data_IF_802342774371
#
_entry.id   IF_802342774371
#
_cell.length_a   1.000
_cell.length_b   1.000
_cell.length_c   1.000
_cell.angle_alpha   90.00
_cell.angle_beta   90.00
_cell.angle_gamma   90.00
#
_symmetry.space_group_name_H-M   'P 1'
#
loop_
_entity.id
_entity.type
_entity.pdbx_description
1 polymer ?
#
# COMPACT_ATOMS: atom_id res chain seq x y z
N UNK A 1 -32.57 -21.16 17.32
CA UNK A 1 -31.97 -19.53 16.74
C UNK A 1 -30.74 -19.40 17.50
N UNK A 2 -29.70 -19.93 16.53
CA UNK A 2 -28.30 -19.69 17.10
C UNK A 2 -27.94 -18.11 16.43
N UNK A 3 -27.69 -17.04 17.50
CA UNK A 3 -26.74 -16.02 16.53
C UNK A 3 -25.42 -16.49 16.56
N UNK A 4 -25.01 -16.07 14.73
CA UNK A 4 -24.27 -16.19 14.45
C UNK A 4 -23.25 -14.65 14.62
N UNK A 5 -22.35 -14.73 15.50
CA UNK A 5 -21.62 -13.31 16.42
C UNK A 5 -20.68 -13.26 14.96
N UNK A 6 -20.50 -12.14 13.61
CA UNK A 6 -20.20 -11.59 12.98
C UNK A 6 -18.91 -10.97 13.78
N UNK A 7 -17.37 -11.82 13.93
CA UNK A 7 -16.45 -10.75 14.42
C UNK A 7 -16.02 -10.01 13.05
N UNK A 8 -16.35 -8.68 13.19
CA UNK A 8 -16.22 -7.36 12.15
C UNK A 8 -14.32 -7.10 12.66
N UNK A 9 -13.42 -7.53 11.77
CA UNK A 9 -11.97 -7.37 11.73
C UNK A 9 -11.91 -6.03 12.01
N UNK A 10 -12.09 -5.11 13.11
CA UNK A 10 -11.59 -3.81 13.61
C UNK A 10 -10.02 -3.39 13.12
N UNK A 11 -9.73 -2.97 11.94
CA UNK A 11 -8.63 -2.52 11.66
C UNK A 11 -7.92 -1.23 12.41
N UNK A 12 -7.26 -0.99 13.31
CA UNK A 12 -7.03 0.81 13.89
C UNK A 12 -6.72 1.28 12.85
N UNK A 13 -8.04 2.32 12.90
CA UNK A 13 -7.77 3.58 11.62
C UNK A 13 -6.81 4.38 11.48
N UNK A 14 -5.97 5.03 12.63
CA UNK A 14 -5.09 5.56 12.55
C UNK A 14 -3.76 5.58 11.93
N UNK A 15 -3.83 4.45 11.27
CA UNK A 15 -2.29 3.79 10.60
C UNK A 15 -2.57 3.95 9.15
N UNK A 16 -3.81 4.37 8.37
CA UNK A 16 -4.09 4.53 7.05
C UNK A 16 -3.87 6.68 6.45
N UNK A 17 -3.84 6.94 7.53
CA UNK A 17 -3.35 8.60 7.52
C UNK A 17 -2.14 9.13 7.72
N UNK A 18 -1.40 7.89 8.90
CA UNK A 18 0.15 7.78 8.84
C UNK A 18 0.77 7.55 7.47
N UNK A 19 0.32 6.57 6.82
CA UNK A 19 0.79 5.95 5.44
C UNK A 19 0.90 7.48 4.23
N UNK A 20 0.03 7.97 3.89
CA UNK A 20 -0.14 8.93 3.40
C UNK A 20 0.52 10.24 3.60
N UNK A 21 1.24 10.16 5.40
CA UNK A 21 2.34 11.19 5.69
C UNK A 21 3.77 10.49 5.41
N UNK A 22 3.96 9.38 5.86
CA UNK A 22 4.96 8.35 5.49
C UNK A 22 5.71 8.12 4.25
N UNK A 23 5.07 8.10 3.36
CA UNK A 23 5.88 8.46 2.18
C UNK A 23 6.83 9.75 1.88
N UNK A 24 6.46 10.64 2.38
CA UNK A 24 7.70 11.66 3.06
C UNK A 24 8.32 11.39 3.74
N UNK A 25 9.61 10.94 3.69
CA UNK A 25 11.09 10.61 4.52
C UNK A 25 10.89 11.09 6.57
N UNK A 26 10.19 11.79 6.19
CA UNK A 26 9.70 12.19 8.10
C UNK A 26 10.19 11.57 9.86
N UNK A 27 10.67 9.71 8.88
CA UNK A 27 10.77 9.21 9.84
C UNK A 27 11.76 8.85 10.52
N UNK A 28 13.51 9.58 9.67
CA UNK A 28 14.67 9.66 9.70
C UNK A 28 15.28 10.40 10.80
N UNK A 29 14.46 11.32 10.58
CA UNK A 29 14.42 12.71 11.87
C UNK A 29 14.93 12.15 13.12
N UNK A 30 14.08 11.40 13.86
CA UNK A 30 13.75 11.35 15.74
C UNK A 30 14.68 9.87 15.90
N UNK A 31 15.36 9.23 15.32
CA UNK A 31 15.86 7.54 15.61
C UNK A 31 16.67 8.92 16.89
N UNK A 32 16.79 8.27 18.38
CA UNK A 32 17.67 8.17 19.10
C UNK A 32 18.99 7.50 19.05
N UNK A 33 20.12 7.59 19.12
CA UNK A 33 21.13 6.76 19.04
C UNK A 33 20.58 4.93 19.48
N UNK A 34 20.59 4.11 18.45
CA UNK A 34 19.98 2.64 18.88
C UNK A 34 21.48 1.79 18.73
N UNK A 35 21.98 1.12 19.94
CA UNK A 35 23.06 -0.11 19.39
C UNK A 35 22.60 -0.57 18.15
N UNK A 36 23.89 -1.30 17.50
CA UNK A 36 23.87 -1.79 16.57
C UNK A 36 23.27 -2.93 16.47
N UNK A 37 22.06 -3.60 15.57
CA UNK A 37 20.84 -4.29 15.59
C UNK A 37 22.20 -5.44 15.12
N UNK A 38 21.79 -6.74 15.37
CA UNK A 38 22.65 -8.12 14.96
C UNK A 38 22.25 -8.28 13.28
N UNK A 39 23.21 -8.77 12.36
CA UNK A 39 22.38 -8.51 10.77
C UNK A 39 21.32 -9.65 10.54
N UNK A 40 20.32 -9.32 10.11
CA UNK A 40 19.11 -10.47 9.44
C UNK A 40 19.89 -11.63 8.37
N UNK A 41 21.02 -11.19 7.97
CA UNK A 41 21.09 -11.89 6.56
C UNK A 41 21.16 -13.43 6.47
N UNK A 42 21.54 -14.12 7.57
CA UNK A 42 21.40 -15.73 7.72
C UNK A 42 20.35 -16.84 8.08
N UNK A 43 19.09 -16.14 7.77
CA UNK A 43 18.25 -17.47 7.95
C UNK A 43 17.12 -17.50 6.69
N UNK A 44 17.14 -17.21 5.65
CA UNK A 44 16.39 -17.63 4.56
C UNK A 44 16.90 -18.26 3.38
N UNK A 45 16.64 -19.63 3.18
CA UNK A 45 17.37 -20.12 2.51
C UNK A 45 16.25 -19.66 1.59
N UNK A 46 16.60 -20.07 0.12
CA UNK A 46 15.67 -19.74 -1.16
C UNK A 46 15.14 -20.57 -1.65
N UNK A 47 14.03 -19.67 -1.71
CA UNK A 47 12.37 -20.57 -2.18
C UNK A 47 12.56 -19.95 -3.93
N UNK A 48 12.60 -21.02 -5.27
CA UNK A 48 13.06 -20.35 -5.98
C UNK A 48 11.96 -19.06 -6.88
N UNK A 49 12.28 -18.18 -7.09
CA UNK A 49 12.01 -17.07 -7.83
C UNK A 49 11.12 -17.31 -8.56
N UNK A 50 9.78 -16.88 -8.62
CA UNK A 50 9.00 -17.04 -9.90
C UNK A 50 8.93 -15.48 -10.71
N UNK A 51 9.80 -15.95 -12.27
CA UNK A 51 9.37 -14.43 -12.52
C UNK A 51 8.25 -14.41 -12.78
N UNK A 52 7.58 -12.94 -12.84
CA UNK A 52 6.64 -12.37 -13.35
C UNK A 52 6.71 -11.98 -14.74
N UNK A 53 6.04 -12.67 -15.19
CA UNK A 53 6.06 -12.45 -16.98
C UNK A 53 5.86 -10.90 -17.21
N UNK A 54 7.19 -10.71 -18.26
CA UNK A 54 7.18 -9.33 -18.67
C UNK A 54 5.96 -8.86 -19.46
N UNK A 55 4.93 -8.34 -18.85
CA UNK A 55 3.49 -6.84 -19.20
C UNK A 55 4.70 -6.13 -20.73
N UNK A 56 4.50 -6.49 -21.43
CA UNK A 56 4.76 -5.95 -22.80
C UNK A 56 3.71 -4.61 -23.13
N UNK A 57 4.00 -3.42 -22.35
CA UNK A 57 3.46 -2.06 -22.17
C UNK A 57 3.42 -1.95 -23.55
N UNK A 58 2.06 -2.19 -24.59
CA UNK A 58 1.85 -1.09 -25.87
C UNK A 58 1.93 -0.34 -25.30
N UNK A 59 2.47 0.93 -25.56
CA UNK A 59 3.14 2.36 -25.90
C UNK A 59 1.55 2.66 -26.41
N UNK A 60 0.62 3.31 -25.76
CA UNK A 60 -0.15 4.32 -26.76
C UNK A 60 0.17 5.59 -27.07
N UNK A 61 0.32 6.47 -27.89
CA UNK A 61 0.79 7.69 -28.44
C UNK A 61 0.69 8.06 -27.40
N UNK A 62 1.72 8.63 -26.66
CA UNK A 62 1.54 10.10 -25.85
C UNK A 62 1.36 11.31 -26.56
N UNK A 63 0.88 11.99 -26.69
CA UNK A 63 0.49 13.44 -27.45
C UNK A 63 1.96 14.08 -26.84
N UNK A 64 2.75 14.42 -27.73
CA UNK A 64 4.60 14.86 -27.99
C UNK A 64 4.28 16.18 -27.22
N UNK A 65 4.21 16.18 -25.50
CA UNK A 65 4.91 17.39 -25.11
C UNK A 65 6.10 17.64 -24.81
N UNK A 66 6.28 18.60 -25.72
CA UNK A 66 7.70 19.10 -26.32
C UNK A 66 8.52 19.22 -24.70
N UNK A 67 9.42 17.99 -24.59
CA UNK A 67 10.75 17.72 -23.57
C UNK A 67 10.76 19.34 -23.15
N UNK A 68 11.21 19.49 -21.86
CA UNK A 68 11.39 21.26 -21.53
C UNK A 68 12.92 21.56 -22.14
N UNK A 69 13.60 22.53 -22.29
CA UNK A 69 14.58 22.69 -22.92
C UNK A 69 15.59 22.55 -22.09
N UNK A 70 15.41 22.76 -20.47
CA UNK A 70 16.37 22.72 -19.75
C UNK A 70 16.02 21.93 -18.26
N UNK A 71 16.42 20.58 -18.15
CA UNK A 71 15.50 19.30 -17.12
C UNK A 71 17.46 18.86 -16.37
N UNK A 72 16.99 18.13 -14.88
CA UNK A 72 17.95 17.34 -14.48
C UNK A 72 18.10 16.34 -14.87
N UNK A 73 19.14 15.48 -14.55
CA UNK A 73 19.31 13.98 -15.38
C UNK A 73 18.07 12.71 -14.92
N UNK A 74 17.85 12.13 -15.23
CA UNK A 74 17.12 11.06 -14.56
C UNK A 74 17.37 10.01 -14.00
N UNK A 75 19.15 10.04 -13.82
CA UNK A 75 19.71 9.03 -12.84
C UNK A 75 21.08 10.05 -12.43
N UNK A 76 21.35 9.39 -11.46
CA UNK A 76 22.14 10.13 -10.06
C UNK A 76 23.83 10.30 -11.26
N UNK A 77 24.42 11.16 -11.11
CA UNK A 77 25.34 11.12 -12.06
C UNK A 77 26.94 10.71 -11.02
N UNK A 78 26.54 10.62 -9.59
CA UNK A 78 27.47 10.00 -8.48
C UNK A 78 26.96 8.52 -8.29
N UNK A 79 27.07 7.50 -8.51
CA UNK A 79 26.34 6.59 -7.95
C UNK A 79 26.95 6.24 -6.38
N UNK A 80 27.77 6.82 -6.14
CA UNK A 80 28.33 6.59 -4.69
C UNK A 80 27.81 7.62 -3.60
N UNK A 81 27.04 8.44 -4.49
CA UNK A 81 26.53 9.60 -3.03
C UNK A 81 25.67 9.01 -1.85
N UNK A 82 24.75 7.92 -2.04
CA UNK A 82 23.93 7.17 -0.88
C UNK A 82 23.66 6.01 -1.37
N UNK A 83 24.13 4.69 -0.92
CA UNK A 83 23.96 3.70 -1.16
C UNK A 83 22.30 2.94 -1.63
N UNK A 84 21.90 3.46 -0.65
CA UNK A 84 20.05 3.30 -0.71
C UNK A 84 19.57 4.17 -2.32
N UNK A 85 20.38 4.87 -2.99
CA UNK A 85 19.76 5.59 -3.97
C UNK A 85 20.40 5.05 -5.31
N UNK A 86 21.82 4.23 -4.71
CA UNK A 86 22.55 3.61 -5.61
C UNK A 86 21.75 2.41 -6.94
N UNK A 87 21.77 3.18 -8.50
CA UNK A 87 21.12 2.28 -9.08
C UNK A 87 19.34 2.77 -9.46
N UNK A 88 19.09 3.40 -8.70
CA UNK A 88 17.53 3.88 -8.77
C UNK A 88 17.71 5.35 -9.94
N UNK A 89 16.68 5.21 -10.38
CA UNK A 89 16.37 6.57 -11.04
C UNK A 89 15.74 7.14 -10.07
N UNK A 90 16.76 9.16 -10.41
CA UNK A 90 15.96 9.96 -9.60
C UNK A 90 14.25 10.24 -9.44
N UNK A 91 13.41 10.38 -8.64
CA UNK A 91 11.95 10.31 -8.40
C UNK A 91 11.94 12.14 -8.57
N UNK A 92 11.18 12.24 -9.98
CA UNK A 92 10.92 13.98 -10.04
C UNK A 92 12.61 14.62 -11.25
N UNK A 93 12.15 15.60 -11.25
CA UNK A 93 13.24 16.50 -11.64
C UNK A 93 13.26 17.61 -11.94
N UNK A 94 13.60 18.69 -11.58
CA UNK A 94 13.57 20.24 -12.05
C UNK A 94 13.65 20.42 -13.16
N UNK A 95 12.88 21.47 -13.60
CA UNK A 95 12.50 21.74 -15.27
C UNK A 95 12.49 23.33 -15.27
N UNK A 96 13.22 24.00 -16.37
CA UNK A 96 13.01 25.43 -16.85
C UNK A 96 12.10 25.39 -18.56
N UNK A 97 11.38 26.45 -18.09
CA UNK A 97 10.84 26.57 -19.20
C UNK A 97 11.41 27.21 -20.50
N UNK A 98 10.64 28.20 -21.34
CA UNK A 98 11.91 28.77 -22.56
C UNK A 98 12.49 30.06 -22.03
N UNK A 99 11.73 30.49 -21.13
CA UNK A 99 12.04 31.55 -20.76
C UNK A 99 13.23 31.78 -19.65
N UNK A 100 13.53 30.50 -19.32
CA UNK A 100 14.48 30.10 -17.55
C UNK A 100 13.51 30.06 -17.17
N UNK A 101 12.34 29.92 -16.52
CA UNK A 101 11.71 30.21 -15.76
C UNK A 101 11.14 29.10 -14.69
N UNK A 102 11.33 28.63 -13.68
CA UNK A 102 11.42 27.02 -13.04
C UNK A 102 10.09 26.79 -13.17
N UNK A 103 9.83 25.47 -13.71
CA UNK A 103 7.95 24.84 -13.79
C UNK A 103 7.90 23.84 -12.17
N UNK A 104 7.05 24.51 -12.25
CA UNK A 104 6.51 23.99 -10.58
C UNK A 104 5.25 23.46 -11.50
N UNK A 105 6.11 21.87 -10.75
CA UNK A 105 5.30 20.72 -10.85
C UNK A 105 5.32 19.87 -9.46
N UNK A 106 5.19 18.67 -9.44
CA UNK A 106 4.83 17.76 -8.25
C UNK A 106 6.41 17.49 -8.14
N UNK A 107 6.94 16.80 -9.58
CA UNK A 107 8.30 16.52 -9.66
C UNK A 107 9.30 17.51 -8.93
N UNK A 108 8.98 18.77 -8.80
CA UNK A 108 10.05 19.51 -7.99
C UNK A 108 10.09 18.89 -6.85
N UNK A 109 8.82 18.55 -5.96
CA UNK A 109 9.05 18.12 -4.76
C UNK A 109 9.32 16.90 -4.30
N UNK A 110 9.02 16.11 -5.66
CA UNK A 110 9.74 14.42 -5.22
C UNK A 110 10.95 14.51 -5.94
N UNK A 111 11.20 15.76 -6.46
CA UNK A 111 13.33 15.61 -6.62
C UNK A 111 13.57 16.27 -5.04
N UNK A 112 13.06 16.83 -4.89
CA UNK A 112 13.47 17.19 -3.12
C UNK A 112 13.29 16.04 -2.07
N UNK A 113 12.44 15.13 -1.94
CA UNK A 113 12.08 14.41 -1.71
C UNK A 113 13.30 12.98 -1.99
N UNK A 114 13.31 12.88 -2.62
CA UNK A 114 14.51 12.00 -3.27
C UNK A 114 15.61 11.79 -2.82
N UNK A 115 16.22 13.24 -2.69
CA UNK A 115 17.27 13.33 -1.97
C UNK A 115 17.81 13.40 -0.59
N UNK A 116 16.97 13.89 0.34
CA UNK A 116 16.68 14.30 1.62
C UNK A 116 16.08 12.77 2.21
N UNK A 117 15.77 11.84 1.39
CA UNK A 117 15.26 10.64 1.78
C UNK A 117 16.63 10.14 2.63
N UNK A 118 17.77 10.82 1.41
CA UNK A 118 19.04 9.60 2.06
C UNK A 118 19.78 10.25 3.33
N UNK A 119 19.10 11.55 3.72
CA UNK A 119 19.62 11.85 5.06
C UNK A 119 19.58 11.12 6.28
N UNK A 120 20.64 10.77 6.78
CA UNK A 120 21.24 9.56 7.83
C UNK A 120 21.87 8.81 7.30
N UNK A 121 22.16 8.13 6.04
CA UNK A 121 23.47 7.95 5.53
C UNK A 121 24.36 8.85 4.85
N UNK A 122 24.22 9.91 4.78
CA UNK A 122 24.45 11.13 4.02
C UNK A 122 24.31 12.60 5.30
N UNK A 123 24.97 13.32 5.35
CA UNK A 123 24.71 14.17 6.07
C UNK A 123 23.69 15.30 5.61
N UNK A 124 22.73 16.24 6.04
CA UNK A 124 21.98 16.96 5.15
C UNK A 124 22.65 18.28 4.42
N UNK A 125 23.58 18.20 4.95
CA UNK A 125 24.49 19.68 4.10
C UNK A 125 24.87 18.77 2.56
N UNK A 126 25.19 17.66 2.62
CA UNK A 126 25.47 16.89 1.44
C UNK A 126 24.27 16.54 0.67
N UNK A 127 23.29 16.16 1.17
CA UNK A 127 21.95 15.94 0.24
C UNK A 127 21.79 17.53 -0.60
N UNK A 128 21.34 18.30 0.48
CA UNK A 128 21.39 20.02 -0.41
C UNK A 128 22.15 20.37 -0.95
N UNK A 129 23.54 20.21 -0.95
CA UNK A 129 24.51 20.15 -1.56
C UNK A 129 24.10 19.46 -3.33
N UNK A 130 23.86 18.02 -3.23
CA UNK A 130 23.83 17.58 -4.10
C UNK A 130 22.62 18.25 -4.95
N UNK A 131 21.49 18.37 -4.16
CA UNK A 131 20.21 19.39 -5.21
C UNK A 131 20.80 20.06 -5.58
N UNK A 132 21.96 21.71 -4.70
CA UNK A 132 22.26 22.57 -5.93
C UNK A 132 23.08 22.90 -6.70
N UNK A 133 23.97 21.47 -6.49
CA UNK A 133 25.13 20.88 -7.95
C UNK A 133 24.28 20.50 -8.82
N UNK A 134 22.87 19.84 -8.48
CA UNK A 134 22.33 19.34 -9.92
C UNK A 134 21.57 20.76 -10.72
N UNK A 135 20.73 21.28 -9.88
CA UNK A 135 20.21 22.69 -10.24
C UNK A 135 20.85 23.94 -10.83
N UNK A 136 22.09 24.12 -10.60
CA UNK A 136 23.44 24.75 -10.83
C UNK A 136 24.07 24.07 -12.62
N UNK A 137 23.81 23.39 -12.39
CA UNK A 137 24.39 22.26 -13.64
C UNK A 137 23.78 22.60 -15.05
N UNK A 138 22.32 22.34 -14.41
CA UNK A 138 21.61 21.94 -15.64
C UNK A 138 20.56 22.37 -15.46
N UNK A 139 20.34 23.95 -14.56
CA UNK A 139 19.09 24.64 -15.42
C UNK A 139 19.86 26.21 -15.36
N UNK A 140 19.36 27.11 -16.43
CA UNK A 140 19.57 27.90 -16.59
C UNK A 140 19.24 29.14 -15.44
N UNK A 141 19.56 30.44 -15.30
CA UNK A 141 18.78 31.66 -14.15
C UNK A 141 17.82 32.16 -14.69
N UNK A 142 16.56 32.57 -13.92
CA UNK A 142 16.83 32.35 -12.92
C UNK A 142 15.89 31.25 -11.64
N UNK A 143 15.89 30.08 -12.97
CA UNK A 143 15.49 28.62 -12.56
C UNK A 143 16.29 28.30 -11.42
N UNK A 144 17.54 28.22 -11.22
CA UNK A 144 18.31 27.27 -10.79
C UNK A 144 18.49 28.26 -9.12
N UNK A 145 18.15 29.35 -9.33
CA UNK A 145 17.95 30.21 -7.63
C UNK A 145 16.55 29.96 -7.54
N UNK A 146 15.45 30.07 -7.99
CA UNK A 146 13.81 29.75 -7.60
C UNK A 146 14.22 28.63 -7.12
N UNK A 147 14.65 27.24 -7.22
CA UNK A 147 14.66 25.99 -6.85
C UNK A 147 15.45 26.00 -5.81
N UNK A 148 16.76 26.53 -5.14
CA UNK A 148 16.98 26.86 -4.23
C UNK A 148 16.33 27.64 -2.98
N UNK A 149 15.73 28.73 -3.31
CA UNK A 149 14.63 29.04 -2.75
C UNK A 149 13.53 28.26 -2.32
N UNK A 150 13.25 27.73 -3.47
CA UNK A 150 11.84 26.75 -2.62
C UNK A 150 12.26 25.41 -1.79
N UNK A 151 13.39 24.87 -2.21
CA UNK A 151 13.89 24.12 -1.40
C UNK A 151 14.14 24.76 0.45
N UNK A 152 14.43 25.76 0.52
CA UNK A 152 14.62 26.01 1.64
C UNK A 152 12.78 26.60 2.73
N UNK A 153 12.05 27.16 1.58
CA UNK A 153 10.93 27.33 1.84
C UNK A 153 10.36 25.61 2.36
N UNK A 154 10.50 25.00 1.68
CA UNK A 154 10.61 23.21 1.58
C UNK A 154 10.68 22.78 2.95
N UNK A 155 12.01 23.07 3.14
CA UNK A 155 13.16 22.70 4.28
C UNK A 155 12.54 23.22 6.20
N UNK A 156 11.84 24.83 5.42
CA UNK A 156 11.27 24.95 7.14
C UNK A 156 9.97 24.47 7.06
N UNK A 157 9.01 24.61 5.81
CA UNK A 157 7.98 23.58 5.87
C UNK A 157 7.88 22.22 6.69
N UNK A 158 8.67 21.70 6.14
CA UNK A 158 9.16 19.92 6.64
C UNK A 158 9.77 20.14 8.39
N UNK A 159 9.86 20.80 9.10
CA UNK A 159 10.38 21.25 10.06
C UNK A 159 9.10 21.80 11.18
N UNK A 160 8.02 22.80 10.42
CA UNK A 160 6.89 22.95 11.16
C UNK A 160 6.17 21.98 11.15
N UNK A 161 5.71 21.21 9.98
CA UNK A 161 5.20 19.99 9.81
C UNK A 161 5.09 19.23 11.10
N UNK A 162 6.59 18.74 11.11
CA UNK A 162 6.61 18.01 12.41
C UNK A 162 6.47 18.42 13.84
N UNK A 163 6.43 19.42 13.89
CA UNK A 163 5.73 20.16 15.20
C UNK A 163 4.61 20.13 15.16
N UNK A 164 3.54 20.20 14.16
CA UNK A 164 2.34 20.04 13.83
C UNK A 164 1.89 18.62 14.80
N UNK A 165 2.59 17.67 14.12
CA UNK A 165 2.91 15.97 14.52
C UNK A 165 2.55 15.67 16.14
N UNK A 166 3.10 16.99 16.46
CA UNK A 166 3.68 16.17 18.16
C UNK A 166 2.35 16.90 19.14
N UNK A 167 1.31 17.24 18.42
CA UNK A 167 0.34 17.70 18.70
C UNK A 167 -0.42 16.16 19.60
N UNK A 168 -0.77 16.36 21.27
CA UNK A 168 -1.21 15.57 21.67
C UNK A 168 -2.70 15.43 21.67
N UNK A 169 -3.34 14.15 21.13
CA UNK A 169 -4.28 13.27 20.99
C UNK A 169 -4.85 13.16 22.93
N UNK A 170 -6.22 13.02 22.96
CA UNK A 170 -6.31 12.74 23.94
C UNK A 170 -7.11 11.34 23.72
N UNK A 171 -5.86 10.24 25.15
CA UNK A 171 -5.82 8.98 24.95
C UNK A 171 -7.10 8.00 25.15
N UNK A 172 -7.86 8.63 25.96
CA UNK A 172 -8.98 8.53 26.89
C UNK A 172 -10.35 8.15 25.55
N UNK A 173 -10.45 9.25 24.26
CA UNK A 173 -11.07 8.97 23.57
C UNK A 173 -10.57 8.63 21.80
N UNK A 174 -9.36 8.16 22.05
CA UNK A 174 -8.71 7.34 20.89
C UNK A 174 -9.30 6.23 20.04
N UNK A 175 -10.46 5.78 20.99
CA UNK A 175 -11.70 4.27 20.30
C UNK A 175 -12.93 5.31 19.62
N UNK A 176 -13.49 6.66 20.18
CA UNK A 176 -14.26 7.25 19.70
C UNK A 176 -13.89 7.66 18.19
N UNK A 177 -14.77 7.10 17.61
CA UNK A 177 -14.78 7.44 15.88
C UNK A 177 -15.06 9.18 15.21
N UNK A 178 -15.67 9.16 16.13
CA UNK A 178 -16.35 10.95 15.98
C UNK A 178 -15.03 11.72 16.15
N UNK A 179 -14.61 11.26 17.48
CA UNK A 179 -13.50 12.50 18.39
C UNK A 179 -12.17 11.97 17.14
N UNK A 180 -11.74 10.90 16.28
CA UNK A 180 -10.48 10.43 15.40
C UNK A 180 -10.96 11.47 14.35
N UNK A 181 -12.14 11.47 13.85
CA UNK A 181 -12.71 11.74 12.68
C UNK A 181 -12.54 13.49 12.59
N UNK A 182 -12.75 13.90 13.56
CA UNK A 182 -12.59 15.23 14.17
C UNK A 182 -10.91 15.82 14.28
N UNK A 183 -10.13 15.26 15.17
CA UNK A 183 -8.45 15.52 15.24
C UNK A 183 -8.05 15.02 14.03
N UNK A 184 -8.68 14.43 12.64
CA UNK A 184 -8.18 14.35 10.79
C UNK A 184 -8.15 15.23 10.54
N UNK A 185 -9.13 15.82 10.47
CA UNK A 185 -9.90 17.08 9.82
C UNK A 185 -9.44 18.46 10.30
N UNK A 186 -8.97 18.21 11.54
CA UNK A 186 -8.65 19.49 12.59
C UNK A 186 -7.04 19.77 12.35
N UNK A 187 -6.01 18.20 11.84
CA UNK A 187 -4.94 18.37 11.40
C UNK A 187 -4.69 18.40 9.74
N UNK A 188 -5.75 18.01 9.49
CA UNK A 188 -5.78 18.87 7.90
C UNK A 188 -5.62 20.10 7.19
N UNK A 189 -6.86 20.63 8.34
CA UNK A 189 -7.18 22.31 8.45
C UNK A 189 -5.73 22.95 8.71
N UNK A 190 -4.88 22.45 9.81
CA UNK A 190 -4.18 22.97 10.36
C UNK A 190 -2.55 23.15 9.05
N UNK A 191 -2.30 21.68 8.45
CA UNK A 191 -1.34 21.66 7.55
C UNK A 191 -1.38 22.15 6.53
N UNK A 192 -2.92 22.11 5.89
CA UNK A 192 -3.38 23.29 4.81
C UNK A 192 -3.00 24.43 5.18
N UNK A 193 -3.13 25.15 6.62
CA UNK A 193 -2.80 26.53 6.69
C UNK A 193 -1.36 26.69 6.49
N UNK A 194 -0.70 26.03 7.33
CA UNK A 194 1.24 26.27 7.55
C UNK A 194 1.39 25.72 5.43
N UNK A 195 1.26 25.32 4.91
CA UNK A 195 1.47 25.14 3.61
C UNK A 195 1.06 26.26 2.73
N UNK A 196 -0.23 27.10 3.03
CA UNK A 196 -0.41 28.35 2.43
C UNK A 196 0.17 29.57 2.48
N UNK A 197 0.59 29.65 4.16
CA UNK A 197 1.36 30.22 4.80
C UNK A 197 3.17 29.83 4.21
N UNK A 198 3.87 29.67 4.09
CA UNK A 198 4.37 29.02 3.59
C UNK A 198 5.20 29.11 2.16
N UNK A 199 4.23 28.88 1.03
CA UNK A 199 4.26 28.48 -0.21
C UNK A 199 3.76 29.53 -0.97
N UNK A 200 4.25 30.03 -2.29
CA UNK A 200 3.16 30.57 -2.67
C UNK A 200 1.39 29.77 -3.31
N UNK A 201 0.71 30.47 -4.29
CA UNK A 201 -0.27 29.28 -4.36
C UNK A 201 -0.04 28.75 -5.20
N UNK A 202 0.82 28.87 -6.63
CA UNK A 202 1.23 28.08 -7.16
C UNK A 202 1.82 27.11 -6.80
N UNK A 203 3.19 27.20 -6.61
CA UNK A 203 3.78 26.21 -5.28
C UNK A 203 3.18 25.29 -4.87
N UNK A 204 2.16 26.18 -3.77
CA UNK A 204 1.09 25.61 -2.69
C UNK A 204 0.05 24.11 -3.70
N UNK A 205 -0.29 24.98 -4.80
CA UNK A 205 -0.94 23.85 -5.97
C UNK A 205 -0.48 22.82 -6.70
N UNK A 206 0.50 23.06 -6.58
CA UNK A 206 1.62 22.44 -7.47
C UNK A 206 2.33 21.43 -6.57
N UNK A 207 2.52 21.32 -5.22
CA UNK A 207 3.33 19.99 -4.49
C UNK A 207 1.88 19.84 -4.11
N UNK A 208 1.11 20.53 -3.58
CA UNK A 208 -0.05 19.52 -2.17
C UNK A 208 -1.57 19.39 -2.94
N UNK A 209 -1.66 20.48 -4.49
CA UNK A 209 -3.47 20.53 -4.25
C UNK A 209 -4.08 19.03 -4.44
N UNK A 210 -2.83 17.53 -5.37
CA UNK A 210 -3.84 16.51 -5.49
C UNK A 210 -3.86 15.71 -3.74
N UNK A 211 -3.16 15.92 -3.26
CA UNK A 211 -2.69 15.41 -1.58
C UNK A 211 -4.01 15.51 -1.16
N UNK A 212 -4.15 17.22 -0.86
CA UNK A 212 -5.54 17.92 0.11
C UNK A 212 -6.47 17.74 -0.45
N UNK A 213 -7.22 17.57 -2.14
CA UNK A 213 -8.23 17.56 -2.22
C UNK A 213 -8.47 15.99 -2.06
N UNK A 214 -7.56 14.72 -2.50
CA UNK A 214 -8.12 13.34 -1.79
C UNK A 214 -7.89 12.89 -0.83
N UNK A 215 -7.23 13.90 0.29
CA UNK A 215 -7.66 14.07 1.88
C UNK A 215 -8.53 14.33 2.45
N UNK A 216 -9.55 15.68 1.64
CA UNK A 216 -11.00 16.27 1.58
C UNK A 216 -11.93 15.31 1.38
N UNK A 217 -11.57 14.53 0.34
CA UNK A 217 -12.35 13.28 -0.20
C UNK A 217 -12.59 12.43 0.87
N UNK A 218 -11.51 11.69 1.33
CA UNK A 218 -11.55 10.55 2.17
C UNK A 218 -12.25 11.50 3.45
N UNK A 219 -11.78 12.43 4.32
CA UNK A 219 -12.45 12.76 4.76
C UNK A 219 -13.99 12.77 4.98
N UNK A 220 -14.47 13.04 3.97
CA UNK A 220 -15.75 13.55 3.50
C UNK A 220 -16.67 12.00 3.79
N UNK A 221 -15.94 11.30 2.43
CA UNK A 221 -15.98 9.66 2.98
C UNK A 221 -16.23 9.10 3.77
N UNK A 222 -15.42 9.20 4.77
CA UNK A 222 -15.55 8.75 6.08
C UNK A 222 -16.93 9.29 7.04
N UNK A 223 -17.07 10.35 7.13
CA UNK A 223 -18.36 11.20 7.66
C UNK A 223 -19.42 10.78 7.63
N UNK A 224 -19.57 10.45 6.23
CA UNK A 224 -20.99 9.85 5.36
C UNK A 224 -21.01 8.71 5.84
N UNK A 225 -19.87 7.71 5.92
CA UNK A 225 -20.02 6.34 6.19
C UNK A 225 -20.56 6.57 7.58
N UNK A 226 -20.19 7.32 8.93
CA UNK A 226 -20.29 7.43 10.24
C UNK A 226 -21.80 7.49 10.44
N UNK A 227 -22.57 8.40 9.02
CA UNK A 227 -24.29 9.18 9.47
C UNK A 227 -25.14 7.80 9.23
N UNK A 228 -25.97 8.03 10.47
CA UNK A 228 -26.67 6.65 10.67
C UNK A 228 -28.13 7.30 10.18
N UNK A 229 -28.26 8.70 9.95
CA UNK A 229 -29.33 8.94 9.41
C UNK A 229 -29.66 9.13 8.24
N UNK A 230 -28.92 8.51 7.37
CA UNK A 230 -28.54 7.91 5.61
C UNK A 230 -29.13 6.60 5.58
N UNK A 231 -29.81 6.07 4.61
CA UNK A 231 -29.56 5.23 3.80
C UNK A 231 -28.27 4.50 3.27
N UNK A 232 -28.16 3.17 3.01
CA UNK A 232 -26.42 2.85 2.59
C UNK A 232 -26.50 3.73 0.71
N UNK A 233 -27.97 3.26 0.03
CA UNK A 233 -27.52 4.06 -0.94
C UNK A 233 -27.73 5.62 -1.49
N UNK A 234 -27.70 6.71 -0.32
CA UNK A 234 -27.77 7.91 0.41
C UNK A 234 -26.28 8.09 0.22
N UNK A 235 -25.76 7.62 0.99
CA UNK A 235 -24.45 7.15 1.75
C UNK A 235 -23.55 7.25 0.41
N UNK A 236 -24.02 6.17 -0.43
CA UNK A 236 -23.21 5.75 -1.89
C UNK A 236 -23.49 6.69 -2.89
N UNK A 237 -24.50 7.36 -3.07
CA UNK A 237 -24.67 8.86 -3.76
C UNK A 237 -24.22 10.23 -3.52
N UNK A 238 -23.67 10.52 -1.99
CA UNK A 238 -23.02 11.82 -1.30
C UNK A 238 -21.20 11.48 -1.63
N UNK A 239 -20.97 10.15 -1.52
CA UNK A 239 -19.62 9.42 -1.45
C UNK A 239 -19.19 9.90 -2.83
N UNK A 240 -20.41 9.56 -3.80
CA UNK A 240 -19.82 9.52 -5.38
C UNK A 240 -19.66 11.11 -5.74
N UNK A 241 -20.32 11.87 -5.43
CA UNK A 241 -20.92 13.36 -5.33
C UNK A 241 -19.47 14.11 -5.00
N UNK A 242 -18.92 13.59 -3.90
CA UNK A 242 -17.25 13.80 -3.58
C UNK A 242 -16.27 13.52 -4.48
N UNK A 243 -16.15 12.23 -5.05
CA UNK A 243 -15.35 12.06 -6.27
C UNK A 243 -15.47 12.61 -7.04
N UNK A 244 -16.53 13.04 -7.72
CA UNK A 244 -17.00 13.77 -9.12
C UNK A 244 -16.29 15.31 -8.73
N UNK A 245 -15.86 15.70 -7.80
CA UNK A 245 -15.39 16.82 -7.22
C UNK A 245 -13.88 16.94 -7.14
N UNK A 246 -13.10 15.34 -7.24
CA UNK A 246 -11.58 15.29 -7.60
C UNK A 246 -11.15 15.79 -9.25
N UNK A 247 -10.04 16.17 -8.54
CA UNK A 247 -8.89 16.28 -9.79
C UNK A 247 -9.32 14.94 -10.89
N UNK A 248 -9.15 15.23 -12.34
CA UNK A 248 -9.27 14.23 -13.39
C UNK A 248 -8.02 13.47 -12.87
N UNK A 249 -7.11 13.33 -12.66
CA UNK A 249 -5.82 12.54 -12.34
C UNK A 249 -6.02 11.49 -11.43
N UNK A 250 -6.58 12.05 -9.94
CA UNK A 250 -7.44 10.96 -9.00
C UNK A 250 -8.53 10.28 -9.52
N UNK A 251 -9.73 11.21 -9.93
CA UNK A 251 -11.28 11.00 -10.55
C UNK A 251 -10.87 8.98 -11.38
N UNK A 252 -9.53 9.09 -12.27
CA UNK A 252 -9.55 7.98 -13.00
C UNK A 252 -8.84 7.46 -12.69
N UNK A 253 -8.04 7.34 -11.33
CA UNK A 253 -7.04 6.64 -10.67
C UNK A 253 -8.09 5.83 -9.73
N UNK A 254 -8.84 7.01 -9.10
CA UNK A 254 -9.97 6.03 -8.06
C UNK A 254 -10.67 5.45 -8.71
N UNK A 255 -11.26 5.44 -10.19
CA UNK A 255 -12.19 4.46 -11.15
C UNK A 255 -11.53 3.17 -11.94
N UNK A 256 -9.93 3.09 -11.37
CA UNK A 256 -9.57 2.00 -12.28
C UNK A 256 -9.60 1.16 -10.22
N UNK A 257 -9.43 2.25 -9.37
CA UNK A 257 -8.78 1.09 -8.42
C UNK A 257 -10.48 0.50 -7.87
N UNK A 258 -11.28 1.05 -8.09
CA UNK A 258 -12.82 0.67 -8.07
C UNK A 258 -13.20 -0.57 -8.77
N UNK A 259 -12.56 -0.47 -10.04
CA UNK A 259 -13.01 -1.78 -10.91
C UNK A 259 -11.80 -2.95 -10.61
N UNK A 260 -10.86 -2.81 -10.74
CA UNK A 260 -10.08 -3.75 -9.85
C UNK A 260 -10.55 -4.66 -8.80
N UNK A 261 -11.18 -3.61 -7.92
CA UNK A 261 -11.66 -4.29 -6.47
C UNK A 261 -12.82 -4.82 -6.75
N UNK A 262 -14.05 -4.25 -7.60
CA UNK A 262 -15.55 -4.99 -8.42
C UNK A 262 -14.68 -6.50 -8.92
N UNK A 263 -13.74 -6.46 -9.37
CA UNK A 263 -13.07 -7.88 -10.85
C UNK A 263 -12.44 -8.29 -9.47
N UNK A 264 -12.14 -8.25 -8.55
CA UNK A 264 -11.24 -9.08 -7.26
C UNK A 264 -12.71 -9.89 -6.50
N UNK A 265 -13.34 -8.35 -6.60
CA UNK A 265 -14.52 -9.34 -5.31
C UNK A 265 -15.51 -10.47 -6.35
N UNK A 266 -15.91 -10.57 -7.86
CA UNK A 266 -16.29 -11.26 -8.60
C UNK A 266 -15.98 -11.96 -8.90
N UNK A 267 -14.44 -12.31 -8.99
CA UNK A 267 -13.42 -13.69 -8.91
C UNK A 267 -13.43 -14.16 -7.52
N UNK A 268 -13.27 -13.84 -6.39
CA UNK A 268 -13.58 -14.57 -4.92
C UNK A 268 -15.03 -15.07 -5.23
N UNK A 269 -16.01 -14.68 -5.20
CA UNK A 269 -17.28 -14.94 -5.47
C UNK A 269 -17.86 -16.37 -6.22
N UNK A 270 -16.83 -15.67 -7.51
CA UNK A 270 -16.84 -17.36 -8.50
C UNK A 270 -16.02 -18.57 -7.80
N UNK A 271 -15.36 -18.22 -6.92
CA UNK A 271 -14.60 -19.45 -5.94
C UNK A 271 -15.51 -19.59 -4.82
N UNK A 272 -15.99 -19.01 -4.30
CA UNK A 272 -17.01 -19.20 -3.01
C UNK A 272 -18.34 -19.62 -3.33
N UNK A 273 -18.86 -19.30 -4.56
CA UNK A 273 -20.42 -19.79 -4.85
C UNK A 273 -20.39 -20.13 -6.23
N UNK A 274 -19.68 -21.29 -6.62
CA UNK A 274 -20.35 -22.23 -7.78
C UNK A 274 -20.18 -23.49 -7.41
N UNK A 275 -20.97 -24.41 -8.06
CA UNK A 275 -21.34 -25.27 -7.39
C UNK A 275 -20.57 -26.74 -7.73
N UNK A 276 -19.48 -26.28 -8.40
CA UNK A 276 -17.96 -26.87 -8.97
C UNK A 276 -17.01 -26.34 -9.10
N UNK A 277 -15.91 -26.95 -8.92
CA UNK A 277 -14.65 -26.51 -9.95
C UNK A 277 -14.45 -25.81 -10.89
N UNK A 278 -15.38 -26.62 -11.61
CA UNK A 278 -15.21 -26.57 -13.37
C UNK A 278 -16.14 -24.99 -13.76
N UNK A 279 -17.03 -25.01 -12.90
CA UNK A 279 -18.36 -23.62 -12.84
C UNK A 279 -17.06 -22.79 -12.43
N UNK A 280 -16.60 -22.59 -11.21
CA UNK A 280 -15.62 -21.67 -10.84
C UNK A 280 -14.54 -21.47 -12.22
N UNK A 281 -13.65 -22.12 -12.91
CA UNK A 281 -13.07 -22.52 -13.73
C UNK A 281 -13.71 -21.10 -14.83
N UNK A 282 -14.81 -22.21 -15.44
CA UNK A 282 -15.72 -20.84 -16.48
C UNK A 282 -16.04 -19.94 -16.43
N UNK A 283 -16.50 -19.42 -14.71
CA UNK A 283 -16.63 -17.99 -14.55
C UNK A 283 -15.71 -17.40 -14.51
N UNK A 284 -14.27 -17.55 -13.81
CA UNK A 284 -12.80 -16.97 -13.73
C UNK A 284 -12.33 -16.59 -15.58
N UNK A 285 -12.41 -17.25 -16.39
CA UNK A 285 -12.01 -16.97 -17.93
C UNK A 285 -13.53 -15.99 -18.35
N UNK A 286 -14.84 -16.09 -17.86
CA UNK A 286 -15.89 -14.68 -18.25
C UNK A 286 -15.22 -13.73 -17.68
N UNK A 287 -14.76 -13.44 -16.45
CA UNK A 287 -14.26 -12.46 -15.73
C UNK A 287 -12.40 -12.02 -16.34
N UNK A 288 -11.74 -12.79 -17.16
CA UNK A 288 -11.22 -12.14 -17.67
C UNK A 288 -9.74 -12.81 -17.28
N UNK A 289 -9.56 -13.54 -16.91
CA UNK A 289 -8.70 -14.68 -16.01
C UNK A 289 -8.27 -15.56 -17.33
N UNK A 290 -6.72 -15.26 -17.87
CA UNK A 290 -6.75 -16.51 -19.06
C UNK A 290 -7.08 -18.32 -18.40
N UNK A 291 -7.09 -19.02 -19.46
CA UNK A 291 -7.61 -20.19 -19.42
C UNK A 291 -6.80 -21.09 -18.59
N UNK A 292 -5.64 -21.16 -18.90
CA UNK A 292 -4.22 -21.95 -18.11
C UNK A 292 -4.36 -21.44 -17.07
N UNK A 293 -4.29 -19.76 -16.52
CA UNK A 293 -4.76 -20.09 -15.41
C UNK A 293 -5.74 -20.80 -14.61
N UNK A 294 -6.81 -20.01 -15.08
CA UNK A 294 -8.46 -20.73 -14.59
C UNK A 294 -8.49 -22.05 -14.22
N UNK A 295 -7.35 -22.97 -15.42
CA UNK A 295 -7.37 -24.27 -15.57
C UNK A 295 -6.42 -24.79 -13.85
N UNK A 296 -5.31 -24.19 -14.01
CA UNK A 296 -4.70 -24.54 -12.62
C UNK A 296 -5.00 -24.27 -11.45
N UNK A 297 -6.63 -22.99 -11.07
CA UNK A 297 -7.40 -22.88 -10.06
C UNK A 297 -8.16 -24.21 -10.03
N UNK A 298 -9.06 -24.62 -10.97
CA UNK A 298 -9.80 -25.84 -11.20
C UNK A 298 -8.92 -27.01 -10.09
N UNK A 299 -7.80 -27.34 -10.51
CA UNK A 299 -7.32 -28.48 -10.36
C UNK A 299 -6.48 -28.26 -8.99
N UNK A 300 -6.79 -27.05 -8.46
CA UNK A 300 -6.31 -26.74 -6.89
C UNK A 300 -7.90 -27.19 -6.18
N UNK A 301 -8.80 -26.47 -6.66
CA UNK A 301 -10.08 -26.64 -6.62
C UNK A 301 -10.29 -28.28 -5.91
N UNK A 302 -10.31 -29.05 -7.31
CA UNK A 302 -10.61 -30.74 -7.11
C UNK A 302 -9.52 -31.31 -6.14
N UNK A 303 -7.99 -30.86 -6.06
CA UNK A 303 -7.52 -31.18 -5.12
C UNK A 303 -8.00 -30.83 -3.46
N UNK A 304 -8.69 -29.89 -3.05
CA UNK A 304 -9.00 -29.18 -2.09
C UNK A 304 -10.35 -30.40 -1.79
N UNK A 305 -11.06 -30.39 -2.26
CA UNK A 305 -12.29 -30.70 -2.55
C UNK A 305 -12.11 -32.40 -2.06
N UNK A 306 -11.07 -33.22 -2.40
CA UNK A 306 -10.31 -34.73 -2.40
C UNK A 306 -9.94 -34.86 -1.41
N UNK A 307 -9.00 -33.72 -0.68
CA UNK A 307 -8.48 -33.65 0.48
C UNK A 307 -9.35 -33.42 1.54
N UNK A 308 -10.28 -32.74 1.51
CA UNK A 308 -11.67 -32.41 2.45
C UNK A 308 -12.62 -33.88 2.76
N UNK A 309 -12.91 -34.32 1.71
CA UNK A 309 -13.42 -35.93 1.69
C UNK A 309 -12.52 -36.75 2.76
N UNK A 310 -11.42 -37.12 2.14
CA UNK A 310 -10.38 -37.83 2.66
C UNK A 310 -10.43 -37.28 4.20
N UNK A 311 -10.14 -35.95 4.02
CA UNK A 311 -9.91 -35.56 5.80
C UNK A 311 -11.18 -36.22 6.93
N UNK A 312 -12.65 -35.91 6.29
CA UNK A 312 -13.36 -35.97 6.70
C UNK A 312 -14.05 -37.78 7.06
N UNK A 313 -13.57 -38.90 6.31
CA UNK A 313 -13.41 -39.72 6.43
C UNK A 313 -12.69 -40.62 7.45
N UNK A 314 -11.43 -39.82 7.52
CA UNK A 314 -10.35 -39.71 8.43
C UNK A 314 -10.41 -39.27 9.85
N UNK A 315 -11.90 -38.01 10.05
CA UNK A 315 -12.15 -38.06 11.28
C UNK A 315 -13.35 -39.05 11.45
N UNK A 316 -14.15 -39.56 11.00
CA UNK A 316 -14.81 -40.29 10.90
C UNK A 316 -14.03 -41.56 11.62
N UNK A 317 -13.38 -42.16 10.74
CA UNK A 317 -12.67 -43.05 11.12
C UNK A 317 -11.79 -43.21 12.63
N UNK A 318 -11.15 -41.88 13.18
CA UNK A 318 -10.99 -41.53 14.15
C UNK A 318 -11.78 -42.10 15.68
N UNK A 319 -13.02 -41.14 15.34
CA UNK A 319 -13.79 -41.13 15.97
C UNK A 319 -14.66 -42.69 16.48
N UNK A 320 -14.69 -43.76 15.14
CA UNK A 320 -15.63 -44.37 15.14
C UNK A 320 -14.01 -45.75 15.95
N UNK A 321 -12.90 -45.31 16.32
CA UNK A 321 -12.14 -46.17 17.36
C UNK A 321 -12.18 -45.60 18.35
N UNK A 322 -12.51 -46.77 19.37
CA UNK A 322 -12.93 -46.49 20.59
C UNK A 322 -11.68 -46.33 21.56
N UNK A 323 -11.03 -45.27 21.39
CA UNK A 323 -9.57 -44.44 21.58
C UNK A 323 -9.98 -43.93 23.19
N UNK A 324 -10.79 -43.92 23.82
CA UNK A 324 -11.18 -43.57 25.02
C UNK A 324 -10.51 -44.20 26.41
N UNK A 325 -10.56 -45.82 25.84
CA UNK A 325 -9.65 -46.29 26.85
C UNK A 325 -7.98 -46.70 26.58
N UNK A 326 -7.72 -45.96 25.82
CA UNK A 326 -6.01 -46.15 25.86
C UNK A 326 -5.05 -44.66 26.07
N UNK A 327 -3.90 -45.58 26.45
CA UNK A 327 -3.11 -44.59 27.07
C UNK A 327 -2.90 -43.68 25.93
N UNK A 328 -2.26 -42.29 26.55
CA UNK A 328 -2.03 -41.13 25.70
C UNK A 328 -1.13 -41.08 24.38
N UNK A 329 -0.07 -42.18 24.61
CA UNK A 329 0.68 -42.43 23.59
C UNK A 329 0.21 -43.85 22.55
N UNK A 330 -0.61 -44.56 22.94
CA UNK A 330 -1.05 -45.82 22.06
C UNK A 330 -2.20 -44.91 21.36
N UNK A 331 -2.78 -44.00 21.89
CA UNK A 331 -4.02 -43.41 21.40
C UNK A 331 -3.42 -42.27 19.95
N UNK A 332 -2.16 -42.20 20.45
CA UNK A 332 -1.28 -41.02 19.01
C UNK A 332 -0.38 -41.48 18.36
N UNK A 333 -0.30 -43.41 18.54
CA UNK A 333 0.40 -43.88 17.69
C UNK A 333 -0.74 -44.82 16.47
N UNK A 334 -1.84 -44.72 17.14
CA UNK A 334 -3.02 -45.21 16.34
C UNK A 334 -3.62 -43.92 15.50
N UNK A 335 -3.45 -43.14 15.87
CA UNK A 335 -3.84 -41.61 14.77
C UNK A 335 -2.51 -41.52 13.86
N UNK A 336 -1.89 -41.94 13.91
CA UNK A 336 -0.50 -41.74 13.03
C UNK A 336 -0.68 -42.28 11.86
N UNK A 337 -1.00 -43.59 12.33
CA UNK A 337 -1.49 -45.39 11.55
C UNK A 337 -2.28 -44.91 10.97
N UNK A 338 -3.66 -43.98 10.83
CA UNK A 338 -4.63 -43.76 10.15
C UNK A 338 -4.25 -42.57 9.68
N UNK A 339 -3.69 -42.09 9.70
CA UNK A 339 -2.70 -40.67 9.08
C UNK A 339 -2.45 -40.69 7.73
N UNK A 340 -1.49 -42.03 8.41
CA UNK A 340 -0.52 -42.52 6.82
C UNK A 340 -1.43 -43.34 5.76
N UNK A 341 -2.26 -44.15 6.55
CA UNK A 341 -3.16 -44.92 5.59
C UNK A 341 -4.39 -43.68 4.90
N UNK A 342 -4.94 -43.09 5.57
CA UNK A 342 -5.39 -41.97 4.77
C UNK A 342 -4.65 -41.01 4.05
N UNK A 343 -3.86 -40.64 4.32
CA UNK A 343 -2.48 -39.66 3.62
C UNK A 343 -1.02 -39.85 3.54
N UNK A 344 -1.13 -40.79 2.11
CA UNK A 344 -0.25 -41.47 2.00
C UNK A 344 0.95 -41.01 1.25
N UNK A 345 0.94 -39.40 0.80
CA UNK A 345 2.35 -38.71 0.36
C UNK A 345 2.20 -37.48 1.37
N UNK A 346 3.80 -37.20 1.81
CA UNK A 346 3.94 -36.21 2.56
C UNK A 346 3.00 -34.79 2.79
N UNK A 347 2.55 -34.20 1.73
CA UNK A 347 2.28 -33.05 1.41
C UNK A 347 0.79 -32.97 2.16
N UNK A 348 0.11 -34.14 1.93
CA UNK A 348 -1.06 -34.38 2.62
C UNK A 348 -1.29 -34.84 4.14
N UNK A 349 -0.68 -35.27 3.99
CA UNK A 349 0.11 -35.38 6.10
C UNK A 349 0.07 -34.08 6.53
N UNK A 350 1.42 -33.32 5.83
CA UNK A 350 1.32 -32.43 6.36
C UNK A 350 0.20 -31.35 6.62
N UNK A 351 -0.65 -31.28 5.29
CA UNK A 351 -2.06 -30.19 5.37
C UNK A 351 -2.96 -30.80 6.47
N UNK A 352 -3.00 -32.66 6.69
CA UNK A 352 -4.08 -33.24 7.66
C UNK A 352 -3.48 -32.45 9.02
N UNK A 353 -2.46 -32.51 9.29
CA UNK A 353 -1.42 -32.64 10.76
C UNK A 353 -2.24 -30.47 10.85
N UNK A 354 -1.90 -29.74 9.90
CA UNK A 354 -1.82 -28.06 10.20
C UNK A 354 -3.59 -28.64 10.75
N UNK A 355 -4.65 -29.23 9.71
CA UNK A 355 -6.08 -28.50 9.74
C UNK A 355 -6.13 -29.23 11.45
N UNK A 356 -5.72 -30.64 12.09
CA UNK A 356 -5.88 -31.02 13.05
C UNK A 356 -5.55 -29.87 14.51
N UNK A 357 -4.50 -29.42 14.56
CA UNK A 357 -4.24 -27.72 14.92
C UNK A 357 -4.99 -26.83 15.45
N UNK A 358 -5.48 -26.16 14.00
CA UNK A 358 -6.70 -25.77 13.86
C UNK A 358 -7.79 -25.78 14.59
N UNK A 359 -8.21 -27.54 14.74
CA UNK A 359 -9.66 -27.45 15.47
C UNK A 359 -9.23 -27.68 16.86
N UNK A 360 -8.14 -27.90 17.67
CA UNK A 360 -7.35 -28.40 18.94
C UNK A 360 -7.35 -26.44 19.49
#
# INVERSE_FOLDING_TARGET
MKHQSTRKLRWPLPVALLAIMASSGLWYWQAPDSEPRPDPAKTFASAPAVTPPAVTQASAPVPSNKEPPHQTPASLPDQNFARSLAGTDIDGALKADRNGELILDLGVRDFFDYFLSAVGEVSPEAAIGQIQSLARNYLPEPAASDAMVLLDQYLAYKQAALQLMQTELDPSRQHDPGYQLTALGDALSSLKQLRRSTFSPDAHQAFFGEEEAYSEYTLAAMSIQQREDLSDQGKQALIEWHRKQLPESLRATEQRLQSETREHQARLSALENTESPEAAGRKLVELGMDPESAEGVVSYLKQRESFDQQFSEFEQAVDAEDLEGLAGADRQKHKDALLEQYFPDEQSRTWARLRMLNQS
#
